data_IF_238732755476
#
_entry.id   IF_238732755476
#
_cell.length_a   1.000
_cell.length_b   1.000
_cell.length_c   1.000
_cell.angle_alpha   90.00
_cell.angle_beta   90.00
_cell.angle_gamma   90.00
#
_symmetry.space_group_name_H-M   'P 1'
#
loop_
_entity.id
_entity.type
_entity.pdbx_description
1 polymer ?
#
# COMPACT_ATOMS: atom_id res chain seq x y z
N UNK A 1 13.47 -20.33 14.79
CA UNK A 1 14.04 -19.47 13.44
C UNK A 1 12.48 -19.04 12.74
N UNK A 2 11.87 -17.79 12.82
CA UNK A 2 10.43 -17.22 12.36
C UNK A 2 10.58 -17.76 10.77
N UNK A 3 9.47 -18.30 10.27
CA UNK A 3 8.97 -18.87 9.12
C UNK A 3 9.62 -17.45 8.18
N UNK A 4 9.36 -15.94 8.26
CA UNK A 4 9.99 -15.03 7.37
C UNK A 4 11.42 -15.45 7.57
N UNK A 5 12.35 -15.30 8.44
CA UNK A 5 14.26 -15.37 8.24
C UNK A 5 14.34 -16.52 7.40
N UNK A 6 13.72 -17.60 7.75
CA UNK A 6 13.92 -18.79 6.81
C UNK A 6 13.42 -18.43 5.57
N UNK A 7 12.77 -18.31 5.08
CA UNK A 7 12.56 -17.33 3.53
C UNK A 7 13.58 -16.71 2.81
N UNK A 8 14.08 -15.73 4.02
CA UNK A 8 14.96 -14.44 3.47
C UNK A 8 16.31 -15.15 3.60
N UNK A 9 16.69 -16.08 3.94
CA UNK A 9 18.01 -16.87 3.79
C UNK A 9 18.06 -18.21 3.27
N UNK A 10 16.69 -18.92 2.71
CA UNK A 10 17.33 -19.47 1.75
C UNK A 10 16.43 -19.36 0.16
N UNK A 11 15.71 -17.91 -0.11
CA UNK A 11 15.21 -17.78 -1.00
C UNK A 11 15.05 -16.39 -1.26
N UNK A 12 15.81 -15.62 -1.48
CA UNK A 12 16.55 -13.88 -0.89
C UNK A 12 15.47 -13.61 -2.52
N UNK A 13 15.82 -13.96 -3.47
CA UNK A 13 14.68 -13.19 -4.73
C UNK A 13 12.93 -13.64 -4.07
N UNK A 14 13.07 -14.74 -3.93
CA UNK A 14 11.20 -14.79 -3.47
C UNK A 14 10.74 -14.02 -3.07
N UNK A 15 11.42 -13.84 -1.68
CA UNK A 15 11.56 -13.15 -0.68
C UNK A 15 11.26 -11.34 -1.06
N UNK A 16 12.66 -10.75 -1.83
CA UNK A 16 11.86 -9.77 -2.41
C UNK A 16 11.13 -9.21 -3.09
N UNK A 17 10.40 -10.54 -3.96
CA UNK A 17 9.46 -10.33 -5.26
C UNK A 17 7.89 -10.01 -4.24
N UNK A 18 8.02 -11.07 -2.91
CA UNK A 18 6.92 -10.64 -1.83
C UNK A 18 6.44 -9.44 -1.48
N UNK A 19 7.80 -9.24 -0.97
CA UNK A 19 8.48 -8.01 -0.33
C UNK A 19 7.86 -6.84 -1.09
N UNK A 20 8.28 -6.81 -2.73
CA UNK A 20 7.87 -5.61 -3.48
C UNK A 20 6.10 -5.81 -4.00
N UNK A 21 5.88 -7.24 -3.94
CA UNK A 21 4.07 -6.72 -4.38
C UNK A 21 3.57 -6.71 -3.10
N UNK A 22 4.14 -6.12 -1.58
CA UNK A 22 3.42 -6.20 -0.66
C UNK A 22 2.78 -4.04 -0.85
N UNK A 23 4.14 -3.85 -1.60
CA UNK A 23 3.63 -1.81 -2.10
C UNK A 23 2.61 -1.97 -3.05
N UNK A 24 2.00 -3.13 -2.76
CA UNK A 24 0.34 -2.02 -3.16
C UNK A 24 0.16 -0.94 -2.48
N UNK A 25 0.54 0.47 -3.20
CA UNK A 25 0.23 1.57 -2.59
C UNK A 25 -0.84 1.86 -3.84
N UNK A 26 -2.29 1.55 -3.45
CA UNK A 26 -3.25 2.24 -3.95
C UNK A 26 -2.94 3.89 -4.38
N UNK A 27 -2.41 4.00 -5.75
CA UNK A 27 -2.98 5.53 -6.06
C UNK A 27 -4.03 6.13 -5.75
N UNK A 28 -3.89 7.64 -5.56
CA UNK A 28 -4.94 8.60 -4.83
C UNK A 28 -6.10 8.34 -5.81
N UNK A 29 -6.25 8.26 -7.37
CA UNK A 29 -6.87 7.86 -7.97
C UNK A 29 -7.23 6.48 -7.62
N UNK A 30 -7.01 5.43 -7.43
CA UNK A 30 -7.23 4.08 -7.18
C UNK A 30 -8.30 4.20 -6.07
N UNK A 31 -7.81 4.96 -4.87
CA UNK A 31 -8.71 5.26 -3.44
C UNK A 31 -9.90 6.02 -3.75
N UNK A 32 -10.01 7.37 -4.62
CA UNK A 32 -10.79 7.87 -5.23
C UNK A 32 -12.37 6.93 -5.86
N UNK A 33 -11.54 6.38 -6.72
CA UNK A 33 -12.47 5.28 -7.57
C UNK A 33 -13.25 4.27 -7.25
N UNK A 34 -12.58 3.60 -5.50
CA UNK A 34 -13.25 2.93 -4.61
C UNK A 34 -13.93 3.35 -3.71
N UNK A 35 -13.67 4.61 -3.38
CA UNK A 35 -14.79 5.27 -2.50
C UNK A 35 -15.49 5.57 -3.10
N UNK A 36 -15.58 5.64 -4.54
CA UNK A 36 -17.27 6.22 -5.22
C UNK A 36 -17.11 7.74 -5.26
N UNK A 37 -16.00 8.42 -5.15
CA UNK A 37 -15.81 9.92 -4.62
C UNK A 37 -15.10 10.54 -6.16
N UNK A 38 -16.35 10.89 -6.74
CA UNK A 38 -15.08 11.58 -8.05
C UNK A 38 -15.00 12.84 -7.92
N UNK A 39 -14.96 13.98 -6.81
CA UNK A 39 -14.30 15.14 -6.64
C UNK A 39 -13.90 15.17 -5.59
N UNK A 40 -13.21 16.28 -5.13
CA UNK A 40 -11.97 16.94 -4.08
C UNK A 40 -12.29 16.86 -2.44
N UNK A 41 -13.55 16.10 -2.26
CA UNK A 41 -13.77 15.72 -0.90
C UNK A 41 -12.42 14.98 -0.08
N UNK A 42 -11.65 14.13 -0.70
CA UNK A 42 -10.47 14.01 0.39
C UNK A 42 -9.05 14.54 -0.37
N UNK A 43 -8.45 15.04 0.54
CA UNK A 43 -7.01 15.55 0.48
C UNK A 43 -6.53 15.42 2.13
N UNK A 44 -4.84 14.77 1.13
CA UNK A 44 -3.94 14.75 2.28
C UNK A 44 -3.57 15.93 3.31
N UNK A 45 -3.81 15.50 4.75
CA UNK A 45 -3.37 16.29 5.35
C UNK A 45 -2.48 15.63 6.66
N UNK A 46 -1.52 16.05 6.87
CA UNK A 46 -0.46 15.64 7.41
C UNK A 46 -0.24 14.21 7.79
N UNK A 47 -0.16 13.14 6.42
CA UNK A 47 0.46 12.37 5.97
C UNK A 47 -1.07 11.56 5.83
N UNK A 48 -2.30 11.73 6.38
CA UNK A 48 -3.26 10.69 6.22
C UNK A 48 -4.22 11.50 5.37
N UNK A 49 -4.89 11.20 4.67
CA UNK A 49 -6.44 11.24 3.89
C UNK A 49 -7.29 11.53 4.71
N UNK A 50 -7.59 12.74 4.64
CA UNK A 50 -8.87 13.88 5.31
C UNK A 50 -9.98 13.96 4.36
N UNK A 51 -11.49 14.10 5.02
CA UNK A 51 -12.74 13.97 4.25
C UNK A 51 -12.74 15.48 4.46
N UNK A 52 -12.25 16.89 3.47
CA UNK A 52 -13.31 18.32 3.43
C UNK A 52 -14.66 17.98 3.06
N UNK A 53 -15.14 18.91 4.28
CA UNK A 53 -16.51 19.09 4.52
C UNK A 53 -16.90 20.09 3.48
#
# INVERSE_FOLDING_TARGET
MKIGEILKHKQPREYEKLMKERKEHLAFKDIEELMGVHEHIYKRRRGAYRQIR
#
